data_IF_041149122573
#
_entry.id   IF_041149122573
#
_cell.length_a   1.000
_cell.length_b   1.000
_cell.length_c   1.000
_cell.angle_alpha   90.00
_cell.angle_beta   90.00
_cell.angle_gamma   90.00
#
_symmetry.space_group_name_H-M   'P 1'
#
loop_
_entity.id
_entity.type
_entity.pdbx_description
1 polymer ?
#
# COMPACT_ATOMS: atom_id res chain seq x y z
N UNK A 1 13.88 -7.44 -9.10
CA UNK A 1 14.77 -7.12 -10.17
C UNK A 1 15.42 -6.11 -9.49
N UNK A 2 16.18 -5.37 -10.23
CA UNK A 2 17.15 -4.86 -9.62
C UNK A 2 17.13 -3.44 -10.85
N UNK A 3 17.34 -1.87 -9.91
CA UNK A 3 17.53 -0.68 -11.34
C UNK A 3 18.13 -0.81 -12.15
N UNK A 4 19.41 -1.78 -12.38
CA UNK A 4 20.33 -1.85 -13.31
C UNK A 4 19.81 -3.23 -14.47
N UNK A 5 19.04 -4.17 -13.73
CA UNK A 5 18.18 -5.20 -15.03
C UNK A 5 17.37 -4.64 -16.07
N UNK A 6 16.43 -3.42 -15.09
CA UNK A 6 15.70 -2.86 -15.54
C UNK A 6 15.93 -1.70 -17.07
N UNK A 7 17.26 -1.43 -16.45
CA UNK A 7 18.14 -0.73 -17.75
C UNK A 7 18.23 -1.52 -18.83
N UNK A 8 18.92 -2.99 -18.53
CA UNK A 8 19.32 -3.64 -19.63
C UNK A 8 18.31 -4.30 -20.28
N UNK A 9 17.03 -4.59 -19.67
CA UNK A 9 15.98 -4.98 -20.66
C UNK A 9 15.19 -4.13 -21.36
N UNK A 10 15.36 -2.84 -20.84
CA UNK A 10 15.02 -1.88 -21.72
C UNK A 10 15.75 -1.40 -22.66
N UNK A 11 16.89 -1.34 -22.58
CA UNK A 11 17.83 -0.88 -23.63
C UNK A 11 17.81 -2.13 -25.06
N UNK A 12 17.90 -3.40 -24.49
CA UNK A 12 17.60 -4.67 -25.40
C UNK A 12 16.44 -4.02 -26.16
N UNK A 13 15.23 -4.32 -25.32
CA UNK A 13 14.10 -3.85 -25.92
C UNK A 13 13.87 -2.47 -27.25
N UNK A 14 14.20 -1.78 -27.07
CA UNK A 14 14.58 -0.54 -27.60
C UNK A 14 15.37 -1.07 -28.70
N UNK A 15 17.00 -1.40 -28.95
CA UNK A 15 17.56 -2.02 -29.59
C UNK A 15 17.16 -2.98 -30.51
N UNK A 16 15.83 -4.06 -30.18
CA UNK A 16 15.06 -4.30 -31.09
C UNK A 16 14.02 -3.70 -32.16
N UNK A 17 13.22 -3.13 -31.82
CA UNK A 17 12.32 -1.66 -32.05
C UNK A 17 13.42 -1.21 -33.21
N UNK A 18 14.57 -0.91 -32.58
CA UNK A 18 15.37 -0.10 -33.90
C UNK A 18 15.12 1.28 -34.28
N UNK A 19 15.27 1.74 -35.31
CA UNK A 19 15.07 3.01 -35.27
C UNK A 19 13.90 4.37 -35.39
N UNK A 20 12.64 3.29 -34.93
CA UNK A 20 11.88 4.06 -34.15
C UNK A 20 11.62 3.90 -32.90
N UNK A 21 12.21 3.65 -32.36
CA UNK A 21 12.48 3.98 -30.81
C UNK A 21 13.64 4.85 -30.02
N UNK A 22 13.82 5.64 -31.32
CA UNK A 22 15.44 6.18 -30.88
C UNK A 22 15.21 7.51 -30.05
N UNK A 23 13.96 7.86 -29.50
CA UNK A 23 13.72 8.75 -28.50
C UNK A 23 13.42 8.58 -27.11
N UNK A 24 13.54 6.89 -27.32
CA UNK A 24 13.27 6.46 -25.92
C UNK A 24 14.30 6.14 -24.98
N UNK A 25 14.84 6.78 -23.35
CA UNK A 25 15.69 6.59 -22.81
C UNK A 25 15.09 5.43 -21.80
N UNK A 26 16.30 4.15 -22.10
CA UNK A 26 16.57 2.90 -21.28
C UNK A 26 16.61 3.39 -19.79
N UNK A 27 17.07 3.89 -19.73
CA UNK A 27 16.91 4.39 -18.14
C UNK A 27 15.75 5.58 -17.36
N UNK A 28 15.43 6.02 -18.27
CA UNK A 28 13.91 6.46 -18.04
C UNK A 28 12.98 5.88 -17.56
N UNK A 29 12.80 4.66 -18.13
CA UNK A 29 11.72 3.65 -18.55
C UNK A 29 11.87 2.71 -17.03
N UNK A 30 13.34 2.62 -16.99
CA UNK A 30 13.72 1.82 -15.41
C UNK A 30 13.14 2.87 -14.76
N UNK A 31 13.50 3.87 -14.35
CA UNK A 31 12.80 5.01 -12.95
C UNK A 31 11.54 4.98 -13.37
N UNK A 32 10.61 5.12 -14.29
CA UNK A 32 9.37 5.03 -14.32
C UNK A 32 8.78 3.21 -13.79
N UNK A 33 9.33 2.42 -13.84
CA UNK A 33 9.36 1.03 -13.39
C UNK A 33 9.77 0.60 -11.95
N UNK A 34 10.48 1.37 -11.35
CA UNK A 34 10.88 1.46 -9.96
C UNK A 34 10.27 2.13 -9.14
N UNK A 35 9.62 3.38 -9.84
CA UNK A 35 8.75 3.88 -9.34
C UNK A 35 6.75 3.67 -9.11
N UNK A 36 7.09 2.49 -10.03
CA UNK A 36 6.02 1.44 -10.33
C UNK A 36 6.05 0.29 -10.00
N UNK A 37 6.87 0.02 -8.68
CA UNK A 37 6.96 -1.41 -7.82
C UNK A 37 5.68 -2.67 -7.94
N UNK A 38 5.03 -1.84 -7.40
CA UNK A 38 3.11 -2.64 -7.33
C UNK A 38 2.63 -2.24 -8.23
N UNK A 39 2.21 -2.84 -9.41
CA UNK A 39 1.65 -2.61 -10.47
C UNK A 39 0.17 -2.92 -10.27
N UNK A 40 -0.33 -3.54 -9.64
CA UNK A 40 -1.86 -4.23 -9.09
C UNK A 40 -1.78 -4.72 -7.56
N UNK A 41 -3.07 -4.40 -7.23
CA UNK A 41 -3.32 -4.43 -5.79
C UNK A 41 -3.45 -6.06 -5.31
N UNK A 42 -3.15 -6.66 -6.46
CA UNK A 42 -2.76 -8.56 -5.85
C UNK A 42 -1.38 -8.41 -5.49
N UNK A 43 -0.51 -7.81 -6.13
CA UNK A 43 0.77 -7.85 -5.93
C UNK A 43 0.62 -7.07 -4.61
N UNK A 44 0.41 -6.16 -4.00
CA UNK A 44 0.60 -5.20 -2.84
C UNK A 44 -0.09 -6.33 -1.45
N UNK A 45 -1.19 -7.29 -2.20
CA UNK A 45 -1.72 -8.23 -1.41
C UNK A 45 -1.29 -9.63 -0.92
N UNK A 46 -0.40 -10.02 -2.05
CA UNK A 46 0.47 -11.05 -1.71
C UNK A 46 1.97 -10.61 -1.08
N UNK A 47 2.07 -9.54 -1.14
CA UNK A 47 3.62 -8.74 -0.91
C UNK A 47 3.81 -8.69 0.70
N UNK A 48 2.44 -7.63 1.04
CA UNK A 48 2.10 -7.54 2.48
C UNK A 48 1.65 -9.17 3.53
N UNK A 49 0.63 -10.14 2.67
CA UNK A 49 0.47 -11.23 3.55
C UNK A 49 1.33 -11.75 3.95
N UNK A 50 2.31 -11.85 3.05
CA UNK A 50 4.06 -12.57 3.44
C UNK A 50 4.36 -11.72 5.17
N UNK A 51 4.68 -10.37 4.97
CA UNK A 51 4.84 -9.55 6.05
C UNK A 51 4.30 -10.09 7.08
N UNK A 52 2.94 -9.94 7.02
CA UNK A 52 1.57 -10.47 8.25
C UNK A 52 2.30 -11.84 8.77
N UNK A 53 2.69 -12.60 7.69
CA UNK A 53 2.51 -14.11 8.61
C UNK A 53 3.77 -14.19 9.01
N UNK A 54 4.81 -13.77 8.32
CA UNK A 54 6.55 -13.22 9.38
C UNK A 54 6.53 -12.48 10.54
N UNK A 55 5.59 -11.64 10.79
CA UNK A 55 5.34 -10.85 12.05
C UNK A 55 4.37 -11.82 13.12
N UNK A 56 3.72 -12.64 12.77
CA UNK A 56 2.61 -13.52 13.46
C UNK A 56 3.59 -14.52 14.01
N UNK A 57 4.76 -14.58 13.17
CA UNK A 57 5.68 -16.33 13.64
C UNK A 57 6.60 -15.26 14.75
N UNK A 58 7.14 -14.27 14.29
CA UNK A 58 8.01 -13.31 14.91
C UNK A 58 7.40 -13.12 16.58
N UNK A 59 6.10 -13.21 16.47
CA UNK A 59 5.18 -12.71 18.16
C UNK A 59 4.96 -14.02 18.48
N UNK A 60 4.40 -15.12 18.36
CA UNK A 60 4.66 -16.61 19.07
C UNK A 60 5.53 -16.98 19.39
N UNK A 61 7.27 -16.53 18.86
CA UNK A 61 8.11 -16.78 19.28
C UNK A 61 8.57 -15.53 20.49
N UNK A 62 8.41 -14.48 20.24
CA UNK A 62 8.36 -13.38 21.43
C UNK A 62 7.02 -12.72 21.72
N UNK A 63 6.85 -12.57 22.65
CA UNK A 63 5.27 -11.62 22.67
C UNK A 63 5.43 -10.27 22.87
N UNK A 64 6.99 -9.59 22.78
CA UNK A 64 6.89 -8.72 22.72
C UNK A 64 7.54 -7.69 21.18
N UNK A 65 7.10 -8.49 20.69
CA UNK A 65 7.53 -8.12 18.60
C UNK A 65 5.94 -8.30 18.61
N UNK A 66 5.23 -7.60 18.96
CA UNK A 66 3.78 -7.45 18.84
C UNK A 66 3.84 -6.11 17.54
N UNK A 67 2.98 -5.96 17.20
CA UNK A 67 2.59 -5.21 15.39
C UNK A 67 1.38 -4.04 15.91
N UNK A 68 1.48 -2.73 15.52
CA UNK A 68 0.57 -1.81 15.77
C UNK A 68 -0.11 -0.87 14.25
N UNK A 69 -1.35 -0.30 14.46
CA UNK A 69 -1.72 0.17 13.38
C UNK A 69 -2.63 1.76 13.94
N UNK A 70 -3.18 2.62 13.08
CA UNK A 70 -4.27 3.60 13.15
C UNK A 70 -5.06 3.37 11.87
N UNK A 71 -6.87 3.73 12.65
CA UNK A 71 -7.46 4.35 11.80
C UNK A 71 -7.00 5.18 10.63
N UNK A 72 -7.13 4.95 9.26
CA UNK A 72 -6.66 5.99 8.39
C UNK A 72 -8.25 6.04 7.50
N UNK A 73 -8.85 7.40 7.65
CA UNK A 73 -10.38 7.48 7.08
C UNK A 73 -9.77 7.55 5.64
N UNK A 74 -8.70 8.00 4.82
CA UNK A 74 -8.42 8.81 4.03
C UNK A 74 -6.87 8.23 2.96
N UNK A 75 -6.89 8.26 1.89
CA UNK A 75 -4.98 7.54 1.25
C UNK A 75 -4.47 8.71 1.80
N UNK A 76 -4.79 10.60 1.50
CA UNK A 76 -3.89 11.10 2.00
C UNK A 76 -3.30 11.17 3.77
N UNK A 77 -4.33 10.73 4.48
CA UNK A 77 -4.06 10.25 6.23
C UNK A 77 -3.03 9.41 6.02
N UNK A 78 -3.49 8.14 5.49
CA UNK A 78 -2.40 6.65 5.66
C UNK A 78 -1.16 7.15 4.98
N UNK A 79 -1.19 7.93 3.91
CA UNK A 79 0.31 8.27 3.65
C UNK A 79 0.97 9.46 4.43
N UNK A 80 0.35 10.44 5.46
CA UNK A 80 1.12 10.94 6.21
C UNK A 80 1.47 9.92 7.27
N UNK A 81 0.71 9.40 7.19
CA UNK A 81 1.21 8.41 8.49
C UNK A 81 3.01 7.47 8.36
N UNK A 82 2.59 7.18 7.44
CA UNK A 82 3.67 6.27 6.60
C UNK A 82 4.84 7.30 6.66
N UNK A 83 4.99 8.39 6.04
CA UNK A 83 5.96 9.56 5.97
C UNK A 83 6.39 9.40 7.11
N UNK A 84 5.93 9.80 8.07
CA UNK A 84 5.89 10.39 9.42
C UNK A 84 6.84 9.21 10.40
N UNK A 85 6.15 7.77 10.18
CA UNK A 85 7.06 6.73 10.85
C UNK A 85 8.36 6.61 9.80
N UNK A 86 8.53 6.27 8.61
CA UNK A 86 9.75 6.61 8.14
C UNK A 86 11.13 7.23 8.84
N UNK A 87 10.25 8.33 8.82
CA UNK A 87 10.93 9.95 9.56
C UNK A 87 11.36 10.14 10.48
N UNK A 88 10.47 9.31 11.44
CA UNK A 88 11.13 9.10 12.70
C UNK A 88 11.50 7.91 13.38
N UNK A 89 10.54 7.06 12.97
CA UNK A 89 11.33 5.74 13.29
C UNK A 89 12.16 4.91 12.79
N UNK A 90 12.48 5.55 11.70
CA UNK A 90 13.41 4.80 10.24
C UNK A 90 13.03 3.75 9.40
N UNK A 91 11.69 3.07 10.09
CA UNK A 91 11.26 1.23 9.51
C UNK A 91 9.91 1.45 9.68
N UNK A 92 8.97 1.12 8.38
CA UNK A 92 7.92 0.44 8.21
C UNK A 92 7.57 -0.67 9.29
N UNK A 93 8.85 -1.71 9.28
CA UNK A 93 8.64 -2.53 9.89
C UNK A 93 7.65 -2.93 11.34
N UNK A 94 6.51 -3.90 11.71
CA UNK A 94 5.81 -3.66 12.61
C UNK A 94 4.38 -2.61 12.67
N UNK A 95 4.21 -1.95 11.41
CA UNK A 95 3.86 -0.80 11.37
C UNK A 95 2.55 -0.93 10.33
N UNK A 96 1.21 -1.40 10.52
CA UNK A 96 0.02 -1.62 9.89
C UNK A 96 -0.96 -0.26 9.35
N UNK A 97 -1.81 -0.48 8.27
CA UNK A 97 -3.14 0.34 8.11
C UNK A 97 -3.71 -0.43 8.83
N UNK A 98 -4.80 0.32 9.34
CA UNK A 98 -6.43 -0.16 9.52
C UNK A 98 -7.24 0.78 8.91
N UNK A 99 -8.30 -0.39 7.78
CA UNK A 99 -9.61 0.44 7.77
C UNK A 99 -10.51 0.12 8.63
N UNK A 100 -11.48 1.11 9.35
CA UNK A 100 -12.45 1.23 10.11
C UNK A 100 -13.39 1.28 9.37
N UNK A 101 -14.75 0.09 9.30
CA UNK A 101 -16.14 0.52 9.01
C UNK A 101 -16.56 1.60 9.10
N UNK A 102 -16.89 2.16 10.59
CA UNK A 102 -17.13 3.02 11.33
C UNK A 102 -16.56 4.29 10.67
N UNK A 103 -15.55 4.40 10.29
CA UNK A 103 -14.67 6.09 9.79
C UNK A 103 -15.81 5.43 7.94
N UNK A 104 -15.52 4.80 7.32
CA UNK A 104 -16.02 5.17 6.44
C UNK A 104 -17.38 4.76 6.15
N UNK A 105 -18.23 4.47 7.01
CA UNK A 105 -19.53 4.86 7.40
C UNK A 105 -19.96 6.61 7.62
N UNK A 106 -18.97 6.97 8.70
CA UNK A 106 -19.37 7.96 9.17
C UNK A 106 -18.79 9.26 7.94
N UNK A 107 -18.12 8.95 7.36
CA UNK A 107 -17.14 9.88 6.13
C UNK A 107 -17.03 9.76 4.95
N UNK A 108 -17.31 8.62 4.12
CA UNK A 108 -17.27 7.65 3.31
C UNK A 108 -18.22 7.70 2.38
N UNK A 109 -18.90 7.67 2.92
CA UNK A 109 -20.24 7.56 2.02
C UNK A 109 -20.99 8.39 1.53
N UNK A 110 -21.76 8.29 0.30
CA UNK A 110 -22.60 9.20 -1.01
C UNK A 110 -23.65 9.27 -0.13
N UNK A 111 -24.05 8.77 1.22
CA UNK A 111 -24.93 9.30 1.73
C UNK A 111 -24.95 10.68 3.25
N UNK A 112 -23.61 10.98 2.67
CA UNK A 112 -22.86 11.87 4.15
C UNK A 112 -23.07 10.39 5.34
N UNK A 113 -22.78 11.33 6.41
CA UNK A 113 -22.80 10.52 7.51
C UNK A 113 -23.63 9.49 7.53
N UNK A 114 -23.03 7.91 8.13
CA UNK A 114 -24.12 7.34 9.01
C UNK A 114 -23.41 6.79 9.79
N UNK A 115 -24.43 6.54 10.77
CA UNK A 115 -24.21 5.27 11.85
C UNK A 115 -23.33 4.12 11.11
N UNK A 116 -22.36 3.37 12.37
CA UNK A 116 -21.47 2.32 12.10
C UNK A 116 -22.45 0.63 11.90
N UNK A 117 -23.66 0.67 11.11
CA UNK A 117 -24.24 -0.36 10.66
C UNK A 117 -24.57 -1.16 9.25
N UNK A 118 -23.46 -0.82 8.73
CA UNK A 118 -23.72 -1.67 7.26
C UNK A 118 -24.11 -0.82 6.28
N UNK A 119 -24.99 -0.02 6.37
CA UNK A 119 -25.82 0.89 5.66
C UNK A 119 -25.21 1.62 4.23
N UNK A 120 -23.84 1.90 4.20
CA UNK A 120 -23.55 2.66 3.39
C UNK A 120 -23.27 1.59 2.22
N UNK A 121 -22.86 1.98 1.19
CA UNK A 121 -22.95 1.05 -0.27
C UNK A 121 -21.58 0.58 -0.05
N UNK A 122 -21.31 -0.44 -0.14
CA UNK A 122 -20.27 -1.66 0.35
C UNK A 122 -19.32 -1.28 -0.65
N UNK A 123 -19.11 -0.71 -1.39
CA UNK A 123 -18.34 -0.17 -2.54
C UNK A 123 -16.85 0.32 -1.94
N UNK A 124 -17.88 1.39 -0.93
CA UNK A 124 -16.86 2.50 -0.07
C UNK A 124 -15.48 1.99 0.33
N UNK A 125 -15.96 0.66 1.43
CA UNK A 125 -14.99 0.16 1.37
C UNK A 125 -13.51 -0.87 0.90
N UNK A 126 -13.94 -0.96 -0.33
CA UNK A 126 -12.98 -1.04 -1.24
C UNK A 126 -12.33 -0.35 -2.04
N UNK A 127 -13.03 0.59 -2.30
CA UNK A 127 -12.53 1.87 -3.21
C UNK A 127 -11.22 2.85 -1.80
N UNK A 128 -11.98 2.79 -0.51
CA UNK A 128 -10.71 3.42 0.63
C UNK A 128 -9.33 2.68 0.36
N UNK A 129 -9.62 1.08 0.69
CA UNK A 129 -8.30 0.22 0.15
C UNK A 129 -7.07 0.55 -0.88
N UNK A 130 -8.26 0.65 -1.56
CA UNK A 130 -7.31 1.05 -3.13
C UNK A 130 -6.91 2.32 -3.16
N UNK A 131 -7.37 3.86 -2.55
CA UNK A 131 -7.19 4.90 -2.28
C UNK A 131 -5.72 5.10 -1.28
N UNK A 132 -5.62 4.35 -0.30
CA UNK A 132 -5.05 4.01 0.70
C UNK A 132 -3.53 3.36 -0.03
N UNK A 133 -3.53 2.44 -0.72
CA UNK A 133 -2.47 2.47 -1.44
C UNK A 133 -2.09 3.47 -3.03
N UNK A 134 -2.91 3.38 -3.22
CA UNK A 134 -2.77 4.74 -4.64
C UNK A 134 -1.72 5.54 -3.82
N UNK A 135 -2.53 6.11 -2.19
CA UNK A 135 -1.24 7.18 -1.80
C UNK A 135 -0.18 7.01 -1.93
N UNK A 136 0.06 5.69 -1.02
CA UNK A 136 1.19 5.03 -0.62
C UNK A 136 2.46 4.50 -1.75
N UNK A 137 1.80 4.33 -3.35
CA UNK A 137 2.77 4.03 -3.68
C UNK A 137 2.77 5.23 -4.72
N UNK A 138 2.01 6.56 -4.15
CA UNK A 138 2.42 7.90 -5.07
C UNK A 138 3.90 8.65 -3.94
N UNK A 139 3.61 7.84 -2.64
CA UNK A 139 4.93 8.40 -1.98
C UNK A 139 5.90 7.57 -2.27
N UNK A 140 6.29 6.05 -2.37
CA UNK A 140 7.69 5.66 -2.95
C UNK A 140 8.27 6.02 -4.74
N UNK A 141 7.05 6.48 -5.44
CA UNK A 141 7.48 7.08 -6.74
C UNK A 141 8.10 8.58 -6.64
N UNK A 142 7.56 8.96 -5.93
CA UNK A 142 8.09 11.10 -5.01
C UNK A 142 9.30 10.91 -4.25
N UNK A 143 9.64 9.92 -3.72
CA UNK A 143 11.02 9.88 -2.82
C UNK A 143 12.10 9.53 -3.43
N UNK A 144 11.58 8.34 -4.61
CA UNK A 144 12.68 7.56 -5.35
C UNK A 144 12.72 8.57 -6.56
N UNK A 145 11.69 9.59 -7.03
CA UNK A 145 11.94 10.87 -7.98
C UNK A 145 12.86 11.74 -7.41
N UNK A 146 12.93 11.91 -5.89
CA UNK A 146 13.73 12.83 -5.58
C UNK A 146 15.24 12.31 -5.67
N UNK A 147 15.50 10.75 -5.07
CA UNK A 147 16.94 10.00 -5.42
C UNK A 147 17.48 10.09 -6.80
N UNK A 148 16.80 10.19 -7.86
CA UNK A 148 17.01 9.88 -9.11
C UNK A 148 17.76 11.31 -9.60
N UNK A 149 16.98 12.42 -9.16
CA UNK A 149 17.50 13.39 -8.88
C UNK A 149 18.95 14.21 -8.48
N UNK A 150 18.73 13.20 -7.17
CA UNK A 150 19.89 13.31 -6.36
C UNK A 150 21.47 12.57 -7.26
N UNK A 151 20.80 11.66 -8.36
CA UNK A 151 21.85 10.81 -8.40
C UNK A 151 22.11 11.48 -9.86
N UNK A 152 21.29 12.33 -10.69
CA UNK A 152 21.67 13.22 -11.73
C UNK A 152 22.96 14.43 -11.25
N UNK A 153 22.44 14.71 -10.32
CA UNK A 153 23.29 15.86 -9.90
C UNK A 153 24.18 15.67 -9.48
N UNK A 154 24.69 13.98 -8.31
CA UNK A 154 25.88 13.46 -8.36
C UNK A 154 26.78 13.51 -9.68
N UNK A 155 26.07 13.02 -10.61
CA UNK A 155 26.89 12.20 -12.14
C UNK A 155 27.13 13.67 -12.83
N UNK A 156 26.35 14.58 -12.88
CA UNK A 156 26.86 16.00 -13.18
C UNK A 156 28.00 16.76 -12.65
N UNK A 157 28.08 16.18 -11.44
CA UNK A 157 28.96 17.03 -10.29
C UNK A 157 30.61 15.94 -10.54
N UNK A 158 30.49 14.72 -10.95
CA UNK A 158 31.76 14.09 -11.50
C UNK A 158 31.72 13.17 -9.69
N UNK A 159 30.74 13.68 -8.79
CA UNK A 159 31.13 13.03 -7.53
C UNK A 159 30.73 11.25 -7.22
N UNK A 160 31.79 10.79 -7.44
CA UNK A 160 31.68 9.33 -7.67
C UNK A 160 30.83 8.27 -5.86
N UNK A 161 31.20 9.30 -5.24
CA UNK A 161 31.62 9.08 -3.70
C UNK A 161 29.24 9.39 -3.38
N UNK A 162 29.07 9.99 -3.93
CA UNK A 162 27.94 10.79 -3.95
C UNK A 162 26.95 9.76 -5.02
N UNK A 163 27.36 9.49 -5.90
CA UNK A 163 26.60 8.97 -6.97
C UNK A 163 26.51 7.14 -6.27
N UNK A 164 27.50 6.94 -5.54
CA UNK A 164 27.52 5.14 -4.85
C UNK A 164 26.72 5.28 -3.64
N UNK A 165 26.64 6.37 -3.08
CA UNK A 165 25.64 6.79 -1.84
C UNK A 165 24.25 6.62 -2.43
N UNK A 166 23.89 7.40 -2.94
CA UNK A 166 21.99 7.76 -3.28
C UNK A 166 22.16 6.31 -4.59
N UNK A 167 23.21 5.73 -5.49
CA UNK A 167 22.06 4.36 -5.90
C UNK A 167 22.21 3.73 -4.44
N UNK A 168 22.87 3.46 -3.53
CA UNK A 168 22.70 2.53 -2.52
C UNK A 168 20.83 3.18 -2.15
N UNK A 169 21.15 4.18 -1.90
CA UNK A 169 19.67 4.75 -1.03
C UNK A 169 18.46 4.27 -1.83
N UNK A 170 18.66 4.00 -3.62
CA UNK A 170 17.58 3.49 -4.86
C UNK A 170 17.36 2.07 -4.39
N UNK A 171 18.72 0.87 -4.34
CA UNK A 171 18.76 -0.25 -4.32
C UNK A 171 18.30 -0.40 -3.12
N UNK A 172 18.63 -0.15 -1.95
CA UNK A 172 17.70 -0.47 -0.70
C UNK A 172 16.20 0.16 -0.22
N UNK A 173 15.75 0.81 -0.87
CA UNK A 173 14.26 1.71 -0.54
C UNK A 173 13.65 1.10 -0.02
N UNK A 174 12.92 1.54 1.14
CA UNK A 174 12.18 0.99 1.52
C UNK A 174 10.74 1.49 1.46
N UNK A 175 9.57 0.78 1.28
CA UNK A 175 8.31 1.04 0.44
C UNK A 175 7.58 1.13 1.87
N UNK A 176 6.61 2.40 1.16
CA UNK A 176 5.60 2.85 2.19
C UNK A 176 4.85 1.49 2.44
N UNK A 177 4.36 0.76 1.04
CA UNK A 177 3.38 -0.27 1.79
C UNK A 177 3.65 -1.04 2.46
N UNK A 178 2.35 -1.26 3.12
CA UNK A 178 2.43 -2.31 4.25
C UNK A 178 1.28 -2.44 4.48
N UNK A 179 1.13 -4.07 5.50
CA UNK A 179 0.02 -4.70 5.22
C UNK A 179 -0.80 -3.65 5.70
N UNK A 180 -2.57 -3.93 5.45
CA UNK A 180 -3.29 -3.37 6.17
C UNK A 180 -4.71 -4.71 6.50
N UNK A 181 -5.01 -4.39 7.84
CA UNK A 181 -5.88 -5.18 8.63
C UNK A 181 -7.79 -4.41 8.32
N UNK A 182 -8.36 -5.33 7.17
CA UNK A 182 -9.51 -4.04 6.68
C UNK A 182 -10.58 -5.25 7.35
N UNK A 183 -11.70 -3.95 8.22
CA UNK A 183 -12.64 -4.09 8.14
C UNK A 183 -13.97 -4.53 7.37
N UNK A 184 -14.34 -5.60 7.41
CA UNK A 184 -15.60 -5.84 6.84
C UNK A 184 -17.01 -6.26 7.10
N UNK A 185 -17.45 -5.67 8.02
CA UNK A 185 -18.11 -5.80 9.06
C UNK A 185 -18.55 -6.90 9.49
N UNK A 186 -20.35 -7.20 9.08
CA UNK A 186 -20.36 -8.97 9.04
C UNK A 186 -20.57 -9.22 7.71
N UNK A 187 -19.62 -8.29 6.84
CA UNK A 187 -20.16 -9.28 5.38
C UNK A 187 -21.13 -8.49 4.20
N UNK A 188 -21.77 -7.73 4.61
CA UNK A 188 -22.91 -6.64 3.90
C UNK A 188 -23.86 -7.87 3.08
N UNK A 189 -24.45 -8.87 3.71
CA UNK A 189 -25.35 -9.93 3.01
C UNK A 189 -25.18 -10.96 3.55
N UNK A 190 -25.32 -11.98 2.57
CA UNK A 190 -25.27 -13.72 3.17
C UNK A 190 -23.69 -14.02 2.67
N UNK A 191 -23.28 -14.93 2.62
CA UNK A 191 -22.19 -15.70 2.40
C UNK A 191 -21.55 -15.34 1.08
N UNK A 192 -21.74 -15.52 -0.30
CA UNK A 192 -22.05 -15.17 -1.28
C UNK A 192 -21.83 -13.59 -1.58
N UNK A 193 -22.36 -12.51 -1.22
CA UNK A 193 -22.49 -10.88 -0.96
C UNK A 193 -20.63 -11.20 -0.21
N UNK A 194 -20.45 -11.59 0.50
CA UNK A 194 -19.42 -11.31 1.71
C UNK A 194 -17.89 -12.10 0.89
N UNK A 195 -18.59 -12.99 -0.11
CA UNK A 195 -17.03 -13.33 -0.59
C UNK A 195 -16.95 -12.54 -2.15
N UNK A 196 -18.13 -11.78 -2.98
CA UNK A 196 -17.60 -11.12 -3.65
C UNK A 196 -17.40 -9.82 -3.04
N UNK A 197 -17.38 -9.31 -1.76
CA UNK A 197 -17.14 -8.22 -1.35
C UNK A 197 -15.44 -8.33 -0.88
N UNK A 198 -15.48 -9.18 -0.20
CA UNK A 198 -13.92 -9.50 0.09
C UNK A 198 -12.97 -10.00 -0.86
N UNK A 199 -13.33 -10.49 -2.07
CA UNK A 199 -13.23 -10.71 -3.62
C UNK A 199 -12.09 -8.87 -4.24
N UNK A 200 -13.40 -7.96 -4.08
CA UNK A 200 -12.87 -6.83 -4.42
C UNK A 200 -11.97 -5.97 -3.45
N UNK A 201 -11.89 -6.09 -2.15
CA UNK A 201 -11.28 -5.74 -0.89
C UNK A 201 -9.76 -6.70 -1.26
N UNK A 202 -10.03 -7.74 -1.26
CA UNK A 202 -8.26 -8.15 -1.92
C UNK A 202 -7.56 -7.66 -3.25
N UNK A 203 -8.75 -7.25 -4.20
CA UNK A 203 -8.32 -7.28 -5.19
C UNK A 203 -7.55 -5.67 -5.53
N UNK A 204 -8.20 -4.91 -4.58
CA UNK A 204 -7.44 -3.78 -3.97
C UNK A 204 -6.64 -3.17 -3.20
N UNK A 205 -5.91 -4.45 -2.47
CA UNK A 205 -4.73 -4.50 -2.13
C UNK A 205 -4.51 -5.31 -0.40
N UNK A 206 -6.32 -5.61 -0.05
CA UNK A 206 -5.95 -6.01 1.21
C UNK A 206 -5.49 -7.74 1.50
N UNK A 207 -4.36 -7.63 2.21
CA UNK A 207 -3.85 -8.90 2.65
C UNK A 207 -4.86 -9.67 3.88
N UNK A 208 -5.44 -9.34 4.42
CA UNK A 208 -6.18 -9.23 6.15
C UNK A 208 -7.29 -8.90 6.03
N UNK A 209 -8.93 -9.74 6.01
CA UNK A 209 -10.16 -9.47 6.23
C UNK A 209 -10.82 -9.74 7.71
N UNK A 210 -11.13 -8.71 8.09
CA UNK A 210 -11.68 -8.68 9.62
C UNK A 210 -13.40 -8.76 9.27
N UNK A 211 -13.93 -10.25 9.98
CA UNK A 211 -15.31 -10.22 9.45
C UNK A 211 -15.42 -10.60 11.50
N UNK A 212 -16.77 -9.98 11.57
CA UNK A 212 -17.71 -10.40 12.82
C UNK A 212 -18.83 -11.32 12.74
N UNK A 213 -19.29 -11.72 14.04
CA UNK A 213 -20.13 -12.49 14.17
C UNK A 213 -21.77 -12.09 14.80
N UNK A 214 -21.87 -10.92 14.11
CA UNK A 214 -22.88 -9.92 14.63
C UNK A 214 -24.13 -10.03 13.14
N UNK A 215 -25.16 -9.88 13.59
CA UNK A 215 -25.76 -9.65 12.67
C UNK A 215 -25.85 -8.53 11.90
N UNK A 216 -26.04 -8.75 10.17
CA UNK A 216 -25.61 -7.86 9.40
C UNK A 216 -26.68 -6.47 9.19
N UNK A 217 -27.94 -7.07 9.94
CA UNK A 217 -29.44 -6.43 9.24
C UNK A 217 -29.44 -5.12 10.76
N UNK A 218 -28.84 -6.10 12.36
CA UNK A 218 -29.01 -5.49 13.70
C UNK A 218 -27.48 -5.07 13.95
N UNK A 219 -26.37 -4.70 13.33
CA UNK A 219 -24.95 -4.76 13.35
C UNK A 219 -25.04 -3.35 13.98
N UNK A 220 -24.70 -3.26 15.25
CA UNK A 220 -24.23 -1.82 16.35
C UNK A 220 -22.77 -1.94 16.00
N UNK A 221 -21.75 -0.95 16.24
CA UNK A 221 -21.00 -0.78 16.75
C UNK A 221 -20.59 -1.12 18.28
N UNK A 222 -19.36 -1.87 18.10
CA UNK A 222 -18.63 -2.68 19.01
C UNK A 222 -18.83 -1.95 20.69
N UNK A 223 -19.16 -0.72 20.74
CA UNK A 223 -19.36 0.39 22.26
C UNK A 223 -21.01 0.22 22.16
N UNK A 224 -21.91 -0.15 21.45
CA UNK A 224 -23.26 0.48 21.61
C UNK A 224 -23.84 -1.06 22.95
N UNK A 225 -25.08 -0.48 23.28
CA UNK A 225 -25.40 -1.91 24.07
C UNK A 225 -26.77 -1.81 23.31
N UNK A 226 -26.80 -3.41 22.97
CA UNK A 226 -28.09 -4.44 21.73
C UNK A 226 -27.53 -4.66 21.15
N UNK A 227 -26.13 -5.23 20.60
CA UNK A 227 -25.27 -5.90 19.83
C UNK A 227 -26.06 -7.53 20.12
#
# INVERSE_FOLDING_TARGET
MSYSSDIDAAASLIKEQGSAWNAISPEYVARMRAQNRFQTGIDIAKYTAAIMRKDMAEYDADSSSYTQSLGCWHGFIGQQKMIAIKKHLQTTNKRYLYLSGWMVAALRSDFGPLPDQSMHEKTSVSALIAELYTFLRQADARELGGLFRELDAAREAGDAAAEAAVQSKIDNHETHVVPIIADIDAGFGNEEATYLLAKQMIEAGACCIQLENQVSDAKQCGHQDGK
#
